data_IF_246012671122
#
_entry.id   IF_246012671122
#
_cell.length_a   1.000
_cell.length_b   1.000
_cell.length_c   1.000
_cell.angle_alpha   90.00
_cell.angle_beta   90.00
_cell.angle_gamma   90.00
#
_symmetry.space_group_name_H-M   'P 1'
#
loop_
_entity.id
_entity.type
_entity.pdbx_description
1 polymer ?
#
# COMPACT_ATOMS: atom_id res chain seq x y z
N UNK A 1 -4.14 25.65 10.35
CA UNK A 1 -3.78 26.24 9.56
C UNK A 1 -4.33 26.21 8.37
N UNK A 2 -5.24 26.97 7.70
CA UNK A 2 -6.62 26.64 7.04
C UNK A 2 -5.75 27.33 5.68
N UNK A 3 -5.54 26.93 4.15
CA UNK A 3 -6.23 25.57 3.71
C UNK A 3 -6.88 25.85 2.60
N UNK A 4 -5.75 26.36 1.88
CA UNK A 4 -6.09 26.34 0.21
C UNK A 4 -7.29 25.30 -0.29
N UNK A 5 -8.29 25.81 -0.76
CA UNK A 5 -8.99 24.44 -1.34
C UNK A 5 -8.43 23.86 -2.55
N UNK A 6 -8.54 22.71 -2.81
CA UNK A 6 -8.03 21.95 -4.13
C UNK A 6 -6.22 21.59 -3.72
N UNK A 7 -5.38 22.10 -3.18
CA UNK A 7 -4.21 21.83 -2.70
C UNK A 7 -3.98 20.39 -2.27
N UNK A 8 -3.58 19.16 -3.22
CA UNK A 8 -3.57 17.90 -2.50
C UNK A 8 -1.65 17.67 -2.44
N UNK A 9 -1.38 17.20 -1.08
CA UNK A 9 -0.09 16.94 -0.81
C UNK A 9 0.11 15.49 -0.99
N UNK A 10 1.12 14.69 -1.36
CA UNK A 10 1.62 13.61 -1.22
C UNK A 10 3.35 13.47 -0.46
N UNK A 11 3.57 12.69 0.25
CA UNK A 11 4.73 13.46 0.76
C UNK A 11 5.23 11.75 1.38
N UNK A 12 6.40 11.16 1.86
CA UNK A 12 6.57 10.49 2.87
C UNK A 12 6.06 10.45 4.05
N UNK A 13 5.86 11.90 4.54
CA UNK A 13 5.37 12.60 6.03
C UNK A 13 4.06 11.62 6.22
N UNK A 14 2.99 11.97 5.04
CA UNK A 14 1.87 11.03 5.08
C UNK A 14 1.88 9.84 6.15
N UNK A 15 2.90 9.04 5.67
CA UNK A 15 2.92 7.78 6.22
C UNK A 15 2.47 7.24 7.81
N UNK A 16 1.30 6.70 8.03
CA UNK A 16 1.31 6.60 9.69
C UNK A 16 2.34 5.82 10.41
N UNK A 17 3.40 5.04 9.54
CA UNK A 17 4.15 4.34 10.37
C UNK A 17 5.34 3.44 9.52
N UNK A 18 6.62 3.86 9.20
CA UNK A 18 8.24 3.45 8.61
C UNK A 18 8.24 2.49 8.54
N UNK A 19 8.40 2.04 7.44
CA UNK A 19 8.15 0.68 7.27
C UNK A 19 9.90 0.28 7.80
N UNK A 20 9.90 -0.50 8.23
CA UNK A 20 11.31 -1.59 8.42
C UNK A 20 12.40 -1.42 7.83
N UNK A 21 11.99 -1.29 6.41
CA UNK A 21 12.25 -1.18 4.93
C UNK A 21 12.87 0.15 4.65
N UNK A 22 13.24 0.05 2.95
CA UNK A 22 13.58 1.14 2.12
C UNK A 22 12.36 1.67 1.68
N UNK A 23 12.00 2.71 2.20
CA UNK A 23 10.64 4.21 1.85
C UNK A 23 10.97 4.08 0.70
N UNK A 24 11.32 3.97 -0.30
CA UNK A 24 11.31 4.31 -2.02
C UNK A 24 10.01 3.71 -2.45
N UNK A 25 9.76 2.11 -2.36
CA UNK A 25 9.02 1.62 -2.40
C UNK A 25 7.15 1.81 -2.36
N UNK A 26 7.20 2.11 -0.72
CA UNK A 26 5.98 2.39 -0.31
C UNK A 26 5.48 3.90 -0.78
N UNK A 27 6.58 5.07 -0.68
CA UNK A 27 6.44 6.38 -1.37
C UNK A 27 5.89 6.60 -2.90
N UNK A 28 6.45 5.51 -3.58
CA UNK A 28 6.39 5.34 -5.36
C UNK A 28 5.03 5.08 -5.05
N UNK A 29 4.31 3.68 -4.47
CA UNK A 29 2.84 3.41 -4.22
C UNK A 29 2.32 4.35 -3.78
N UNK A 30 2.30 5.43 -2.92
CA UNK A 30 1.59 5.94 -2.24
C UNK A 30 1.32 7.53 -3.68
N UNK A 31 2.46 7.81 -4.40
CA UNK A 31 2.32 8.81 -5.43
C UNK A 31 1.33 8.02 -6.68
N UNK A 32 1.70 6.67 -6.84
CA UNK A 32 0.67 6.28 -7.84
C UNK A 32 -0.59 6.56 -7.42
N UNK A 33 -0.81 5.73 -6.61
CA UNK A 33 -2.46 6.00 -5.98
C UNK A 33 -2.74 7.71 -5.81
N UNK A 34 -2.36 8.52 -5.49
CA UNK A 34 -2.46 10.13 -5.89
C UNK A 34 -2.57 10.63 -6.90
N UNK A 35 -2.54 9.78 -7.54
CA UNK A 35 -2.46 10.15 -9.54
C UNK A 35 -3.37 9.62 -9.58
N UNK A 36 -3.68 8.50 -9.28
CA UNK A 36 -5.22 7.77 -9.70
C UNK A 36 -6.66 8.73 -8.96
N UNK A 37 -6.23 9.17 -7.67
CA UNK A 37 -7.14 10.06 -7.10
C UNK A 37 -7.19 11.47 -7.28
N UNK A 38 -6.39 11.98 -8.11
CA UNK A 38 -6.14 13.53 -8.99
C UNK A 38 -7.00 13.13 -10.21
N UNK A 39 -6.63 12.34 -10.92
CA UNK A 39 -7.34 11.67 -12.22
C UNK A 39 -7.90 11.25 -12.72
N UNK A 40 -8.97 10.73 -11.63
CA UNK A 40 -10.20 10.04 -10.98
C UNK A 40 -10.28 8.48 -11.80
N UNK A 41 -9.31 8.11 -11.91
CA UNK A 41 -9.44 6.46 -11.93
C UNK A 41 -9.70 5.63 -11.14
N UNK A 42 -10.94 4.55 -11.26
CA UNK A 42 -10.70 4.33 -10.21
C UNK A 42 -10.20 2.95 -10.06
N UNK A 43 -9.25 2.13 -8.88
CA UNK A 43 -8.73 1.16 -9.14
C UNK A 43 -9.26 0.38 -9.15
N UNK A 44 -8.54 -0.79 -9.85
CA UNK A 44 -8.45 -2.26 -10.07
C UNK A 44 -9.35 -3.12 -8.98
N UNK A 45 -10.10 -3.59 -9.46
CA UNK A 45 -10.89 -4.72 -7.76
C UNK A 45 -9.77 -5.88 -7.34
N UNK A 46 -9.73 -5.77 -6.09
CA UNK A 46 -8.71 -6.80 -5.05
C UNK A 46 -9.26 -8.14 -6.00
N UNK A 47 -7.59 -8.72 -6.47
CA UNK A 47 -8.33 -10.19 -6.76
C UNK A 47 -7.98 -10.80 -5.60
N UNK A 48 -8.90 -12.18 -5.09
CA UNK A 48 -9.02 -12.90 -4.33
C UNK A 48 -7.84 -14.51 -5.05
N UNK A 49 -7.04 -14.58 -4.50
CA UNK A 49 -6.53 -15.11 -4.92
C UNK A 49 -6.48 -16.50 -3.59
N UNK A 50 -6.69 -17.46 -3.42
CA UNK A 50 -6.41 -18.39 -2.60
C UNK A 50 -4.59 -17.97 -2.35
N UNK A 51 -4.53 -18.04 -0.92
CA UNK A 51 -3.35 -18.02 -0.09
C UNK A 51 -2.49 -19.27 0.12
N UNK A 52 -1.14 -19.58 -0.55
CA UNK A 52 -1.23 -20.83 -0.29
C UNK A 52 -0.91 -20.59 1.29
N UNK A 53 -1.44 -21.77 1.83
CA UNK A 53 -1.10 -22.22 3.46
C UNK A 53 -0.55 -23.28 3.62
N UNK A 54 0.95 -23.00 3.41
CA UNK A 54 1.88 -24.17 4.10
C UNK A 54 1.81 -25.12 5.11
N UNK A 55 0.73 -25.96 4.57
CA UNK A 55 0.40 -27.45 6.00
C UNK A 55 1.59 -27.30 6.29
N UNK A 56 2.02 -26.77 7.84
CA UNK A 56 2.96 -27.27 9.16
C UNK A 56 2.70 -28.70 8.69
N UNK A 57 3.72 -29.58 7.98
CA UNK A 57 4.09 -31.27 8.22
C UNK A 57 4.19 -31.44 9.55
N UNK A 58 2.90 -31.55 10.55
CA UNK A 58 3.00 -32.62 11.30
C UNK A 58 3.07 -34.11 10.89
N UNK A 59 4.22 -34.14 10.42
CA UNK A 59 4.49 -36.08 10.82
C UNK A 59 5.03 -36.13 11.56
N UNK A 60 5.38 -37.55 12.28
CA UNK A 60 6.06 -37.86 13.52
C UNK A 60 6.60 -38.60 13.21
N UNK A 61 8.23 -37.84 12.74
CA UNK A 61 9.24 -38.85 12.79
C UNK A 61 9.40 -39.87 13.74
N UNK A 62 9.10 -40.81 13.96
CA UNK A 62 9.63 -41.98 14.39
C UNK A 62 10.87 -42.27 14.55
#
# INVERSE_FOLDING_TARGET
MHGVDGLRVVDASVMPYVTNGNIYAPVMMLAEKSDDLILGNTPLPPVEVEFYQHRAANGPHS
#
